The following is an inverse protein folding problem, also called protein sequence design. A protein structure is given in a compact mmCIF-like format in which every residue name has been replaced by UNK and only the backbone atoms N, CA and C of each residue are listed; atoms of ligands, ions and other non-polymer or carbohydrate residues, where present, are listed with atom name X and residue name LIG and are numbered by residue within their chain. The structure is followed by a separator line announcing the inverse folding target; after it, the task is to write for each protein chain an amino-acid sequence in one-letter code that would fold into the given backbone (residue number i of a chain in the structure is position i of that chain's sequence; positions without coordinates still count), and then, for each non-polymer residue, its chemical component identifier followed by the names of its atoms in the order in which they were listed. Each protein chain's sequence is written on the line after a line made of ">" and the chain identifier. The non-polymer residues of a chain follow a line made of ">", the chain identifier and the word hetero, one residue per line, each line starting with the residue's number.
data_IF_709389783604
#
_entry.id   IF_709389783604
#
_cell.length_a   1.000
_cell.length_b   1.000
_cell.length_c   1.000
_cell.angle_alpha   90.00
_cell.angle_beta   90.00
_cell.angle_gamma   90.00
#
_symmetry.space_group_name_H-M   'P 1'
#
loop_
_entity.id
_entity.type
_entity.pdbx_description
1 polymer ?
#
# COMPACT_ATOMS: atom_id res chain seq x y z
N UNK A 1 17.06 16.19 12.83
CA UNK A 1 17.35 14.63 11.94
C UNK A 1 17.33 13.06 11.41
N UNK A 2 16.02 12.86 12.44
CA UNK A 2 15.87 11.69 12.30
C UNK A 2 14.75 10.94 11.09
N UNK A 3 14.03 12.01 10.77
CA UNK A 3 13.32 11.87 10.09
C UNK A 3 13.38 10.78 8.76
N UNK A 4 14.25 11.34 7.92
CA UNK A 4 14.99 10.68 6.70
C UNK A 4 15.29 9.25 7.07
N UNK A 5 15.35 8.92 7.97
CA UNK A 5 16.45 7.57 8.29
C UNK A 5 14.59 6.39 8.41
N UNK A 6 13.83 6.87 9.40
CA UNK A 6 12.60 6.02 9.24
C UNK A 6 11.95 5.99 8.08
N UNK A 7 11.73 7.27 7.37
CA UNK A 7 11.04 7.04 6.10
C UNK A 7 11.74 5.88 4.95
N UNK A 8 13.46 6.32 5.31
CA UNK A 8 13.94 5.02 4.59
C UNK A 8 13.70 3.67 5.17
N UNK A 9 13.70 2.79 6.35
CA UNK A 9 13.16 2.20 7.16
C UNK A 9 12.05 1.40 6.41
N UNK A 10 10.89 2.58 6.79
CA UNK A 10 9.20 3.04 6.26
C UNK A 10 9.43 1.87 4.66
N UNK A 11 10.07 2.82 3.47
CA UNK A 11 10.27 2.11 2.27
C UNK A 11 10.61 0.88 2.58
N UNK A 12 11.38 0.48 2.83
CA UNK A 12 11.86 -0.81 3.07
C UNK A 12 11.17 -1.75 3.68
N UNK A 13 10.34 -1.42 4.48
CA UNK A 13 9.12 -2.52 5.12
C UNK A 13 8.10 -2.15 4.44
N UNK A 14 7.66 -1.21 3.95
CA UNK A 14 6.68 -1.38 2.99
C UNK A 14 6.56 -1.88 1.92
N UNK A 15 7.69 -1.70 1.14
CA UNK A 15 8.33 -2.04 -0.13
C UNK A 15 8.41 -3.61 -0.01
N UNK A 16 9.17 -3.90 0.83
CA UNK A 16 9.69 -5.35 0.97
C UNK A 16 8.37 -6.37 1.17
N UNK A 17 8.11 -5.61 1.98
CA UNK A 17 6.31 -6.23 2.70
C UNK A 17 5.64 -6.56 1.50
N UNK A 18 4.82 -5.71 0.31
CA UNK A 18 4.06 -5.78 -0.52
C UNK A 18 4.96 -6.53 -1.48
N UNK A 19 6.36 -6.69 -1.80
CA UNK A 19 6.65 -7.16 -2.96
C UNK A 19 6.62 -8.98 -2.10
N UNK A 20 7.12 -9.37 -1.21
CA UNK A 20 6.60 -10.31 -0.54
C UNK A 20 5.54 -10.74 -0.46
N UNK A 21 5.11 -10.06 0.13
CA UNK A 21 3.09 -10.32 -0.12
C UNK A 21 2.51 -10.74 -1.44
N UNK A 22 3.00 -9.72 -2.55
CA UNK A 22 2.33 -10.21 -3.57
C UNK A 22 3.11 -11.45 -4.03
N UNK A 23 4.48 -11.65 -3.95
CA UNK A 23 4.39 -12.73 -4.62
C UNK A 23 4.25 -14.31 -4.05
N UNK A 24 3.92 -14.18 -2.47
CA UNK A 24 3.54 -15.09 -1.67
C UNK A 24 1.58 -15.37 -2.16
N UNK A 25 1.02 -14.25 -2.37
CA UNK A 25 -0.39 -14.48 -3.36
C UNK A 25 -0.60 -15.33 -4.83
N UNK A 26 0.82 -15.37 -5.21
CA UNK A 26 1.04 -15.85 -6.97
C UNK A 26 1.10 -17.33 -6.74
N UNK A 27 1.43 -18.30 -5.32
CA UNK A 27 1.49 -19.28 -4.74
C UNK A 27 0.26 -19.89 -4.11
N UNK A 28 -0.30 -18.73 -3.17
CA UNK A 28 -1.12 -19.40 -2.45
C UNK A 28 -2.24 -18.53 -2.31
N UNK A 29 -3.67 -18.93 -2.02
CA UNK A 29 -4.55 -18.23 -1.75
C UNK A 29 -4.70 -16.92 -0.90
N UNK A 30 -4.62 -15.43 -2.13
CA UNK A 30 -4.71 -14.01 -1.56
C UNK A 30 -5.50 -13.78 -0.47
N UNK A 31 -5.87 -14.45 0.10
CA UNK A 31 -6.92 -14.05 1.47
C UNK A 31 -6.35 -15.00 2.36
N UNK A 32 -5.81 -16.11 2.24
CA UNK A 32 -4.79 -16.72 2.99
C UNK A 32 -3.55 -16.03 3.37
N UNK A 33 -2.71 -15.18 2.33
CA UNK A 33 -1.88 -14.27 2.41
C UNK A 33 -2.04 -13.23 3.64
N UNK A 34 -2.99 -12.44 3.45
CA UNK A 34 -3.79 -12.11 4.05
C UNK A 34 -4.03 -11.88 5.37
N UNK A 35 -4.61 -12.89 5.43
CA UNK A 35 -5.50 -13.73 7.18
C UNK A 35 -3.64 -13.69 7.95
N UNK A 36 -2.88 -14.35 7.15
CA UNK A 36 -1.69 -15.14 7.94
C UNK A 36 -1.01 -13.55 8.44
N UNK A 37 -0.59 -12.02 7.31
CA UNK A 37 -0.57 -11.23 7.56
C UNK A 37 -0.67 -10.34 8.76
N UNK A 38 -2.16 -10.11 8.57
CA UNK A 38 -3.42 -9.57 9.73
C UNK A 38 -2.77 -10.12 11.02
N UNK A 39 -2.90 -11.81 11.39
CA UNK A 39 -2.93 -12.19 12.34
C UNK A 39 -1.60 -11.97 13.08
N UNK A 40 -0.33 -11.90 12.07
CA UNK A 40 1.28 -11.58 12.87
C UNK A 40 1.52 -10.01 13.14
N UNK A 41 0.72 -9.28 12.48
CA UNK A 41 0.47 -7.76 13.24
C UNK A 41 -0.36 -7.78 14.62
N UNK A 42 -1.29 -8.91 14.72
CA UNK A 42 -2.09 -8.56 15.57
C UNK A 42 -1.09 -8.96 17.01
N UNK A 43 -0.26 -10.39 16.76
CA UNK A 43 0.81 -11.19 17.72
C UNK A 43 1.43 -9.97 18.33
N UNK A 44 2.26 -9.46 17.22
CA UNK A 44 3.03 -8.02 17.60
C UNK A 44 2.27 -7.17 18.27
N UNK A 45 1.71 -6.53 17.66
CA UNK A 45 0.84 -5.34 17.88
C UNK A 45 0.23 -5.27 19.36
N UNK A 46 -0.66 -6.41 19.32
CA UNK A 46 -1.15 -6.52 20.64
C UNK A 46 -0.37 -5.99 22.33
N UNK A 47 0.33 -7.06 22.62
CA UNK A 47 1.44 -7.11 23.48
C UNK A 47 2.24 -5.79 23.16
N UNK A 48 2.25 -4.87 22.86
CA UNK A 48 2.79 -3.45 22.46
C UNK A 48 1.96 -2.21 23.36
N UNK A 49 0.44 -2.82 22.74
CA UNK A 49 -0.20 -1.69 22.98
C UNK A 49 -0.73 -2.10 24.41
N UNK A 50 -0.32 -3.20 24.85
CA UNK A 50 -0.60 -3.75 26.39
C UNK A 50 0.36 -3.21 27.57
N UNK A 51 1.90 -3.74 26.90
CA UNK A 51 2.71 -3.15 27.72
C UNK A 51 3.25 -1.43 27.79
N UNK A 52 1.87 -0.67 26.99
CA UNK A 52 2.12 1.25 26.84
C UNK A 52 1.41 1.36 27.97
N UNK A 53 0.70 0.46 28.45
CA UNK A 53 -0.61 1.46 29.59
C UNK A 53 -1.57 2.35 28.79
N UNK A 54 -1.39 2.29 28.06
CA UNK A 54 -2.76 2.79 27.69
C UNK A 54 -4.55 2.56 27.65
N UNK A 55 -4.91 3.50 27.98
CA UNK A 55 -6.63 3.61 28.42
C UNK A 55 -7.21 2.68 27.20
N UNK A 56 -8.36 1.81 27.96
CA UNK A 56 -9.11 1.18 26.91
C UNK A 56 -10.02 2.44 25.86
N UNK A 57 -10.26 2.62 24.50
CA UNK A 57 -10.59 3.50 23.99
C UNK A 57 -12.46 3.47 24.32
N UNK A 58 -12.88 4.27 24.13
CA UNK A 58 -14.15 5.05 24.12
C UNK A 58 -14.99 4.08 22.60
N UNK A 59 -16.32 3.67 23.15
CA UNK A 59 -16.83 3.08 21.97
C UNK A 59 -16.64 4.29 21.00
N UNK A 60 -16.39 5.40 20.56
CA UNK A 60 -16.55 6.02 19.58
C UNK A 60 -15.66 5.97 18.67
N UNK A 61 -13.98 5.72 19.71
CA UNK A 61 -13.12 5.30 18.81
C UNK A 61 -13.08 3.92 18.17
N UNK A 62 -13.75 3.02 18.99
CA UNK A 62 -13.54 1.97 18.84
C UNK A 62 -14.49 1.61 17.42
N UNK A 63 -15.65 2.44 16.73
CA UNK A 63 -16.58 1.91 15.69
C UNK A 63 -15.26 2.65 14.40
N UNK A 64 -14.63 3.81 15.00
CA UNK A 64 -13.76 4.47 13.75
C UNK A 64 -12.59 3.66 13.36
N UNK A 65 -12.01 3.01 14.50
CA UNK A 65 -10.59 1.91 14.25
C UNK A 65 -11.49 0.85 14.31
N UNK A 66 -12.32 0.45 13.73
CA UNK A 66 -12.93 -0.71 13.32
C UNK A 66 -13.44 -0.57 12.02
N UNK A 67 -14.01 0.51 11.34
CA UNK A 67 -14.23 0.94 9.84
C UNK A 67 -12.87 1.16 9.61
N UNK A 68 -11.87 2.10 10.03
CA UNK A 68 -10.56 2.15 9.40
C UNK A 68 -9.35 0.38 9.34
N UNK A 69 -10.14 -0.32 10.34
CA UNK A 69 -9.54 -1.17 9.97
C UNK A 69 -9.71 -2.25 8.84
N UNK A 70 -11.40 -2.14 8.79
CA UNK A 70 -11.72 -2.82 7.70
C UNK A 70 -11.60 -2.49 6.06
N UNK A 71 -11.52 -1.20 5.94
CA UNK A 71 -10.99 -1.03 5.02
C UNK A 71 -9.56 -1.17 4.55
N UNK A 72 -8.50 -0.91 5.56
CA UNK A 72 -7.22 -1.13 5.19
C UNK A 72 -7.02 -2.74 4.79
N UNK A 73 -8.14 -3.42 5.68
CA UNK A 73 -8.08 -4.70 5.81
C UNK A 73 -8.25 -5.25 3.66
N UNK A 74 -9.55 -4.73 3.68
CA UNK A 74 -9.51 -4.51 2.10
C UNK A 74 -9.35 -4.35 0.73
N UNK A 75 -8.36 -3.12 1.52
CA UNK A 75 -7.21 -2.18 0.61
C UNK A 75 -6.00 -3.40 0.40
N UNK A 76 -5.84 -3.90 1.00
CA UNK A 76 -4.51 -5.06 0.97
C UNK A 76 -4.67 -6.50 0.33
N UNK A 77 -6.05 -6.51 0.63
CA UNK A 77 -6.55 -7.71 0.03
C UNK A 77 -7.03 -7.75 -1.34
N UNK A 78 -7.45 -6.49 -2.02
CA UNK A 78 -7.01 -5.53 -3.50
C UNK A 78 -6.19 -5.80 -4.31
N UNK A 79 -4.98 -5.12 -3.33
CA UNK A 79 -3.66 -5.07 -3.61
C UNK A 79 -3.04 -6.38 -4.10
N UNK A 80 -2.90 -6.88 -3.05
CA UNK A 80 -2.31 -8.54 -3.27
C UNK A 80 -3.34 -9.27 -4.25
N UNK A 81 -4.16 -9.34 -4.25
CA UNK A 81 -5.30 -9.37 -5.35
C UNK A 81 -4.60 -9.08 -6.55
N UNK A 82 -4.25 -7.72 -7.01
CA UNK A 82 -3.61 -7.21 -7.97
C UNK A 82 -2.29 -7.80 -8.37
N UNK A 83 -1.59 -8.03 -7.21
CA UNK A 83 -0.41 -8.88 -7.27
C UNK A 83 -0.44 -9.91 -8.24
N UNK A 84 -1.05 -10.84 -7.44
CA UNK A 84 -1.49 -11.94 -8.08
C UNK A 84 -1.67 -12.04 -9.22
N UNK A 85 -2.65 -11.28 -10.13
CA UNK A 85 -3.45 -11.74 -11.90
C UNK A 85 -2.74 -10.42 -12.21
N UNK A 86 -1.98 -9.05 -11.67
CA UNK A 86 -1.62 -8.82 -13.06
C UNK A 86 0.18 -7.76 -12.87
N UNK A 87 0.60 -7.22 -13.47
CA UNK A 87 2.20 -6.72 -13.32
C UNK A 87 2.29 -5.84 -12.19
N UNK A 88 2.76 -6.34 -11.13
CA UNK A 88 3.34 -5.74 -9.73
C UNK A 88 3.65 -4.44 -10.00
N UNK A 89 4.62 -3.96 -11.17
CA UNK A 89 4.66 -2.65 -10.92
C UNK A 89 3.77 -1.69 -11.34
N UNK A 90 2.69 -2.19 -11.89
CA UNK A 90 1.58 -1.17 -12.91
C UNK A 90 0.91 -0.70 -11.72
N UNK A 91 0.13 -2.25 -10.79
CA UNK A 91 -0.79 -2.45 -9.89
C UNK A 91 0.01 -1.29 -8.89
N UNK A 92 1.60 -1.76 -8.25
CA UNK A 92 1.87 -1.12 -7.38
C UNK A 92 1.94 0.66 -7.19
N UNK A 93 2.70 0.77 -8.99
CA UNK A 93 2.38 2.45 -9.18
C UNK A 93 0.77 2.74 -8.82
N UNK A 94 -0.02 2.05 -9.32
CA UNK A 94 -1.72 2.72 -9.24
C UNK A 94 -2.03 3.22 -7.48
N UNK A 95 -1.83 2.07 -7.02
CA UNK A 95 -1.88 1.66 -5.43
C UNK A 95 -1.03 2.98 -4.96
N UNK A 96 0.31 2.67 -5.11
CA UNK A 96 1.10 4.02 -4.25
C UNK A 96 0.38 5.36 -4.28
N UNK A 97 0.55 5.52 -5.57
CA UNK A 97 -0.31 6.62 -6.26
C UNK A 97 -1.77 7.18 -5.57
N UNK A 98 -2.07 6.45 -5.65
CA UNK A 98 -3.67 6.73 -4.53
C UNK A 98 -3.36 6.40 -3.31
N UNK A 99 -2.39 6.31 -2.89
CA UNK A 99 -2.26 5.93 -1.54
C UNK A 99 -1.89 7.20 -1.06
N UNK A 100 -1.09 8.12 -1.97
CA UNK A 100 -0.89 9.27 -1.76
C UNK A 100 -1.42 10.89 -2.01
N UNK A 101 -2.41 10.14 -2.68
CA UNK A 101 -3.65 11.22 -3.52
C UNK A 101 -4.74 11.48 -2.31
N UNK A 102 -5.09 10.14 -2.04
CA UNK A 102 -6.47 9.98 -1.42
C UNK A 102 -6.30 11.13 -0.13
N UNK A 103 -5.41 10.74 0.84
CA UNK A 103 -5.03 11.94 1.92
C UNK A 103 -5.18 13.41 1.86
N UNK A 104 -4.49 13.46 0.56
CA UNK A 104 -4.50 15.10 0.05
C UNK A 104 -6.24 15.14 -0.32
N UNK A 105 -6.56 14.86 -1.27
CA UNK A 105 -7.90 15.17 -1.65
C UNK A 105 -8.35 15.25 -0.72
N UNK A 106 -8.71 14.43 0.32
CA UNK A 106 -9.17 14.83 1.86
C UNK A 106 -8.83 15.55 2.80
N UNK A 107 -7.56 16.14 2.64
CA UNK A 107 -7.12 17.49 3.37
C UNK A 107 -7.92 18.72 2.55
N UNK A 108 -7.78 18.87 1.16
CA UNK A 108 -8.21 20.20 0.51
C UNK A 108 -9.73 20.28 0.61
N UNK A 109 -10.32 18.85 0.55
CA UNK A 109 -11.82 19.17 0.86
C UNK A 109 -12.22 19.60 2.32
N UNK A 110 -11.27 19.26 2.73
CA UNK A 110 -11.23 19.77 4.68
C UNK A 110 -11.29 21.41 4.66
N UNK A 111 -10.76 22.35 3.41
CA UNK A 111 -10.54 23.36 3.51
C UNK A 111 -9.06 23.82 3.53
N UNK A 112 -7.81 22.85 3.73
CA UNK A 112 -6.76 23.19 3.79
C UNK A 112 -5.93 23.34 2.37
N UNK A 113 -5.24 24.52 1.70
CA UNK A 113 -4.75 25.00 0.68
C UNK A 113 -3.71 24.37 0.53
N UNK A 114 -3.37 23.38 -0.66
CA UNK A 114 -2.02 22.54 -0.48
C UNK A 114 -0.63 23.93 -1.05
N UNK A 115 0.28 24.28 -0.23
CA UNK A 115 1.39 24.85 -0.82
C UNK A 115 1.55 24.63 -2.09
N UNK A 116 2.21 25.62 -3.37
CA UNK A 116 2.54 25.53 -5.00
C UNK A 116 3.70 24.00 -4.66
N UNK A 117 4.52 24.28 -3.78
CA UNK A 117 5.35 22.68 -3.63
C UNK A 117 5.12 21.55 -3.81
N UNK A 118 3.97 21.40 -2.73
CA UNK A 118 2.89 20.39 -3.11
C UNK A 118 2.27 20.03 -4.12
N UNK A 119 1.52 21.06 -4.85
CA UNK A 119 0.93 20.89 -5.81
C UNK A 119 1.75 20.34 -7.35
N UNK A 120 3.20 20.86 -7.05
CA UNK A 120 3.81 20.62 -8.08
C UNK A 120 4.65 18.82 -7.73
N UNK A 121 4.58 18.70 -6.53
CA UNK A 121 5.00 17.22 -6.25
C UNK A 121 3.91 16.11 -6.54
N UNK A 122 2.39 16.46 -6.70
CA UNK A 122 1.48 15.68 -6.74
C UNK A 122 1.50 16.26 -8.58
N UNK A 123 1.94 16.51 -9.22
CA UNK A 123 1.61 16.76 -10.76
C UNK A 123 2.61 15.70 -11.22
N UNK A 124 4.29 15.90 -10.27
CA UNK A 124 4.97 15.11 -10.55
C UNK A 124 4.78 14.08 -10.38
N UNK A 125 4.09 13.39 -9.22
CA UNK A 125 3.67 11.72 -9.15
C UNK A 125 2.62 11.49 -10.07
N UNK A 126 1.35 12.05 -10.54
CA UNK A 126 0.72 11.92 -11.52
C UNK A 126 1.30 11.66 -13.26
N UNK A 127 2.52 12.35 -13.39
CA UNK A 127 3.48 12.15 -14.47
C UNK A 127 4.41 11.03 -14.49
N UNK A 128 4.42 10.65 -13.20
CA UNK A 128 5.49 9.14 -13.22
C UNK A 128 4.53 7.72 -13.28
N UNK A 129 3.74 8.06 -12.80
CA UNK A 129 2.65 7.00 -12.36
C UNK A 129 2.43 6.82 -14.24
N UNK A 130 2.20 7.91 -15.05
CA UNK A 130 1.85 7.85 -16.50
C UNK A 130 2.77 7.32 -17.26
N UNK A 131 3.93 7.70 -17.08
CA UNK A 131 5.18 7.18 -17.79
C UNK A 131 5.53 5.32 -17.37
N UNK A 132 5.05 5.19 -16.36
CA UNK A 132 5.32 3.65 -15.31
C UNK A 132 4.17 2.53 -15.93
N UNK A 133 3.42 3.49 -16.10
CA UNK A 133 1.92 2.47 -16.31
C UNK A 133 1.87 2.14 -17.92
N UNK A 134 2.08 3.24 -19.16
CA UNK A 134 2.53 3.12 -20.29
C UNK A 134 3.66 2.59 -20.99
N UNK A 135 5.04 2.05 -19.72
CA UNK A 135 5.86 1.72 -20.34
C UNK A 135 5.41 -0.06 -20.87
N UNK A 136 5.97 0.22 -21.89
CA UNK A 136 5.66 -1.61 -23.26
C UNK A 136 6.47 -2.41 -22.21
N UNK A 137 5.55 -3.50 -21.89
CA UNK A 137 6.70 -4.82 -21.88
C UNK A 137 7.36 -5.24 -23.90
N UNK A 138 7.72 -5.12 -24.16
CA UNK A 138 9.00 -5.56 -25.22
C UNK A 138 9.22 -7.16 -24.47
N UNK A 139 8.03 -7.95 -24.59
CA UNK A 139 9.19 -9.13 -25.06
C UNK A 139 8.01 -9.80 -26.20
N UNK A 140 8.62 -9.89 -27.65
CA UNK A 140 8.26 -10.44 -28.30
C UNK A 140 8.75 -11.91 -28.41
N UNK A 141 7.46 -12.35 -28.16
CA UNK A 141 7.28 -13.86 -28.25
C UNK A 141 7.99 -14.36 -29.26
N UNK A 142 9.35 -15.07 -28.85
CA UNK A 142 10.19 -16.02 -29.79
C UNK A 142 9.14 -16.89 -29.97
N UNK A 143 8.14 -17.12 -31.09
CA UNK A 143 8.60 -18.10 -31.95
C UNK A 143 9.04 -18.91 -32.41
N UNK A 144 9.98 -20.15 -32.02
CA UNK A 144 10.86 -19.99 -32.87
C UNK A 144 10.00 -21.66 -33.21
N UNK A 145 9.66 -21.63 -34.51
CA UNK A 145 9.07 -22.42 -35.43
C UNK A 145 9.69 -23.92 -34.97
N UNK A 146 8.99 -24.87 -34.76
CA UNK A 146 9.98 -26.56 -35.26
C UNK A 146 10.28 -26.57 -36.48
N UNK A 147 11.34 -26.89 -36.14
CA UNK A 147 12.27 -27.52 -37.49
C UNK A 147 12.67 -29.26 -37.28
#
# INVERSE_FOLDING_TARGET
>A
MMGPLFGILAAFAWGGGDFLGGLASRRLPTFFVVLVSQASTLILIVPIAWASGQLIPDSAALTRTMIAGVSGGCGVLALYHGFAHGRISVVASIAGTLAALIPVAVTIIGGEIPSLVRLIGFITAVVAIIIVSTGEGEHPAVAGEDG
#
